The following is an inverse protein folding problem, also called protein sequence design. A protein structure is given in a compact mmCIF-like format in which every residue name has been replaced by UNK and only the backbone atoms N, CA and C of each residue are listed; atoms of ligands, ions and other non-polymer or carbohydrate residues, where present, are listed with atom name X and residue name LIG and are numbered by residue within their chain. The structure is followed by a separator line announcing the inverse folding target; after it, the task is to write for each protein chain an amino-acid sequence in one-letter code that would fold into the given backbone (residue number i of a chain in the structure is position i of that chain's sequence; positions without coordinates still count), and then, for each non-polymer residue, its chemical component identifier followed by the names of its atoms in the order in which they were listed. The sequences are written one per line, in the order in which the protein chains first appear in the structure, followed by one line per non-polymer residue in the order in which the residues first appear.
data_IF_390041250211
#
_entry.id   IF_390041250211
#
_cell.length_a   1.000
_cell.length_b   1.000
_cell.length_c   1.000
_cell.angle_alpha   90.00
_cell.angle_beta   90.00
_cell.angle_gamma   90.00
#
_symmetry.space_group_name_H-M   'P 1'
#
loop_
_entity.id
_entity.type
_entity.pdbx_description
1 polymer ?
#
# COMPACT_ATOMS: atom_id res chain seq x y z
N UNK A 1 23.02 -26.35 -34.75
CA UNK A 1 22.71 -24.96 -34.60
C UNK A 1 21.79 -24.87 -33.99
N UNK A 2 20.34 -25.28 -34.09
CA UNK A 2 19.29 -24.92 -33.06
C UNK A 2 19.34 -25.46 -32.03
N UNK A 3 19.98 -26.87 -31.18
CA UNK A 3 19.86 -26.72 -30.26
C UNK A 3 21.45 -25.99 -29.32
N UNK A 4 21.74 -25.68 -29.88
CA UNK A 4 23.12 -25.17 -29.51
C UNK A 4 22.80 -23.26 -28.94
N UNK A 5 22.28 -23.13 -29.52
CA UNK A 5 21.57 -22.00 -29.63
C UNK A 5 20.39 -22.31 -28.14
N UNK A 6 19.69 -22.64 -28.07
CA UNK A 6 18.78 -22.91 -27.24
C UNK A 6 19.22 -23.16 -26.01
N UNK A 7 20.09 -24.00 -25.77
CA UNK A 7 21.41 -23.88 -24.52
C UNK A 7 22.00 -22.99 -23.99
N UNK A 8 23.03 -22.06 -25.19
CA UNK A 8 23.46 -21.22 -24.89
C UNK A 8 22.47 -19.46 -24.25
N UNK A 9 21.22 -19.96 -24.80
CA UNK A 9 20.25 -18.57 -24.70
C UNK A 9 19.69 -19.26 -23.03
N UNK A 10 19.55 -20.08 -22.92
CA UNK A 10 18.77 -21.01 -21.58
C UNK A 10 19.93 -20.35 -20.85
N UNK A 11 21.36 -20.87 -20.97
CA UNK A 11 22.28 -20.35 -20.06
C UNK A 11 22.34 -19.08 -19.62
N UNK A 12 22.41 -18.16 -20.79
CA UNK A 12 22.41 -17.02 -20.52
C UNK A 12 20.99 -16.43 -19.34
N UNK A 13 19.85 -16.98 -19.87
CA UNK A 13 18.63 -16.72 -18.78
C UNK A 13 18.86 -17.43 -17.41
N UNK A 14 19.93 -18.18 -16.90
CA UNK A 14 19.83 -19.00 -15.82
C UNK A 14 20.72 -18.58 -14.84
N UNK A 15 21.45 -17.38 -15.98
CA UNK A 15 22.77 -16.66 -14.95
C UNK A 15 22.19 -15.28 -14.93
N UNK A 16 23.33 -13.86 -14.82
CA UNK A 16 22.16 -12.83 -14.77
C UNK A 16 21.26 -12.02 -15.36
N UNK A 17 21.53 -12.64 -16.94
CA UNK A 17 20.59 -12.13 -18.12
C UNK A 17 19.31 -11.96 -17.56
N UNK A 18 18.40 -12.54 -16.83
CA UNK A 18 17.66 -12.24 -16.60
C UNK A 18 17.22 -11.23 -15.71
N UNK A 19 17.67 -10.74 -14.72
CA UNK A 19 18.27 -9.82 -13.71
C UNK A 19 18.60 -8.60 -14.47
N UNK A 20 19.18 -8.68 -15.24
CA UNK A 20 20.12 -7.31 -16.36
C UNK A 20 18.76 -6.98 -17.11
N UNK A 21 18.01 -7.83 -18.06
CA UNK A 21 16.81 -7.51 -18.90
C UNK A 21 15.18 -6.99 -17.80
N UNK A 22 15.35 -7.41 -16.58
CA UNK A 22 14.30 -7.44 -15.47
C UNK A 22 14.49 -5.63 -14.98
N UNK A 23 15.78 -5.05 -14.83
CA UNK A 23 16.11 -3.82 -14.04
C UNK A 23 16.36 -2.79 -15.17
N UNK A 24 16.90 -3.43 -16.47
CA UNK A 24 16.49 -2.48 -18.05
C UNK A 24 14.95 -2.39 -18.22
N UNK A 25 13.76 -3.23 -18.27
CA UNK A 25 12.36 -2.94 -18.04
C UNK A 25 11.77 -1.86 -17.13
N UNK A 26 12.46 -2.02 -16.32
CA UNK A 26 11.69 -1.23 -15.12
C UNK A 26 12.36 -0.23 -15.02
N UNK A 27 13.97 0.41 -15.92
CA UNK A 27 13.75 1.68 -15.15
C UNK A 27 13.45 2.19 -16.83
N UNK A 28 13.38 1.67 -18.02
CA UNK A 28 12.75 2.18 -18.73
C UNK A 28 11.01 2.29 -18.64
N UNK A 29 10.22 1.52 -17.81
CA UNK A 29 9.08 1.89 -17.37
C UNK A 29 8.87 3.27 -16.49
N UNK A 30 10.03 3.11 -15.56
CA UNK A 30 10.10 4.34 -14.43
C UNK A 30 10.79 5.39 -15.07
N UNK A 31 11.02 5.57 -16.39
CA UNK A 31 11.80 6.58 -16.82
C UNK A 31 11.92 8.18 -16.43
N UNK A 32 12.87 8.20 -15.89
CA UNK A 32 13.07 9.88 -14.97
C UNK A 32 12.37 9.70 -13.33
N UNK A 33 12.19 8.67 -12.97
CA UNK A 33 11.82 8.07 -11.80
C UNK A 33 13.24 7.43 -10.94
N UNK A 34 13.73 8.15 -9.50
CA UNK A 34 14.24 6.93 -9.12
C UNK A 34 13.66 6.17 -8.07
N UNK A 35 13.77 4.79 -8.30
CA UNK A 35 12.81 3.40 -8.20
C UNK A 35 13.90 3.37 -7.24
N UNK A 36 13.47 3.09 -5.79
CA UNK A 36 14.48 2.32 -4.49
C UNK A 36 13.75 1.03 -4.63
N UNK A 37 12.70 0.76 -4.80
CA UNK A 37 11.88 -0.69 -4.77
C UNK A 37 11.52 -1.01 -5.52
N UNK A 38 11.29 -2.11 -6.24
CA UNK A 38 10.55 -2.87 -7.06
C UNK A 38 10.42 -4.64 -6.59
N UNK A 39 9.19 -4.73 -6.24
CA UNK A 39 9.12 -6.35 -5.90
C UNK A 39 7.26 -6.56 -6.35
N UNK A 40 7.30 -7.82 -7.06
CA UNK A 40 5.81 -8.23 -6.93
C UNK A 40 5.26 -9.25 -6.12
N UNK A 41 4.38 -8.92 -5.83
CA UNK A 41 3.08 -9.53 -4.57
C UNK A 41 2.22 -10.69 -5.86
N UNK A 42 1.65 -11.23 -5.32
CA UNK A 42 0.18 -12.36 -5.84
C UNK A 42 -0.97 -11.56 -6.04
N UNK A 43 -0.41 -10.37 -5.99
CA UNK A 43 -1.71 -8.85 -6.43
C UNK A 43 -1.38 -8.48 -7.51
N UNK A 44 0.05 -8.02 -7.38
CA UNK A 44 0.38 -6.40 -8.61
C UNK A 44 2.19 -6.87 -7.92
N UNK A 45 2.46 -5.18 -8.45
CA UNK A 45 4.08 -4.93 -8.45
C UNK A 45 3.60 -3.76 -7.62
N UNK A 46 4.79 -4.03 -6.49
CA UNK A 46 4.88 -2.80 -5.56
C UNK A 46 6.08 -2.17 -6.10
N UNK A 47 5.88 -0.31 -6.06
CA UNK A 47 7.22 0.11 -6.59
C UNK A 47 7.27 1.18 -5.69
N UNK A 48 8.52 1.49 -4.82
CA UNK A 48 8.90 2.83 -4.04
C UNK A 48 9.65 3.94 -5.24
N UNK A 49 9.02 4.89 -5.12
CA UNK A 49 10.04 5.97 -5.93
C UNK A 49 10.51 7.03 -4.63
N UNK A 50 11.23 7.54 -4.79
CA UNK A 50 11.89 8.84 -4.18
C UNK A 50 12.61 10.16 -4.73
N UNK A 51 11.91 11.46 -3.89
CA UNK A 51 11.94 12.52 -4.61
C UNK A 51 12.23 13.24 -3.54
N UNK A 52 13.78 14.00 -3.60
CA UNK A 52 14.17 14.13 -2.06
C UNK A 52 13.93 13.98 -0.82
N UNK A 53 13.21 13.69 -0.24
CA UNK A 53 13.03 13.50 1.40
C UNK A 53 11.33 12.33 1.48
N UNK A 54 10.69 12.45 0.04
CA UNK A 54 9.35 12.05 -0.20
C UNK A 54 9.80 10.84 -1.05
N UNK A 55 8.66 9.66 -0.56
CA UNK A 55 8.43 8.43 -0.85
C UNK A 55 7.17 8.33 -0.99
N UNK A 56 6.79 7.67 -2.25
CA UNK A 56 5.57 7.31 -3.49
C UNK A 56 5.60 6.05 -3.39
N UNK A 57 5.26 5.22 -2.94
CA UNK A 57 4.30 4.00 -3.02
C UNK A 57 3.37 3.32 -3.88
N UNK A 58 3.64 2.79 -5.27
CA UNK A 58 2.48 2.16 -6.48
C UNK A 58 2.54 0.93 -6.10
N UNK A 59 0.73 0.94 -6.82
CA UNK A 59 0.83 -0.63 -7.16
C UNK A 59 0.06 -1.11 -8.48
N UNK A 60 0.84 -1.40 -8.92
CA UNK A 60 0.27 -1.37 -10.16
C UNK A 60 0.96 0.01 -11.44
N UNK A 61 1.57 0.41 -10.83
CA UNK A 61 1.79 2.14 -11.51
C UNK A 61 0.81 3.13 -10.76
N UNK A 62 -0.33 2.84 -10.13
CA UNK A 62 -0.85 4.01 -9.77
C UNK A 62 -0.54 4.09 -8.40
N UNK A 63 -0.38 5.20 -8.07
CA UNK A 63 0.03 5.81 -6.21
C UNK A 63 -0.69 5.32 -5.45
N UNK A 64 -0.90 4.67 -4.37
CA UNK A 64 -1.51 4.72 -3.42
C UNK A 64 -0.89 5.40 -1.89
N UNK A 65 0.30 5.61 -1.72
CA UNK A 65 0.87 6.30 -0.44
C UNK A 65 1.81 6.63 -0.94
N UNK A 66 1.95 8.25 0.04
CA UNK A 66 3.06 9.30 -0.25
C UNK A 66 3.08 10.24 1.10
N UNK A 67 4.43 10.07 1.81
CA UNK A 67 4.81 9.63 3.15
C UNK A 67 6.35 10.79 2.89
N UNK A 68 6.75 11.82 3.82
CA UNK A 68 5.83 11.18 4.80
C UNK A 68 4.73 12.55 4.84
N UNK A 69 4.78 13.22 4.03
CA UNK A 69 3.43 14.57 4.03
C UNK A 69 2.59 13.79 2.73
N UNK A 70 1.22 13.44 3.13
CA UNK A 70 0.20 12.75 2.30
C UNK A 70 -0.35 14.17 1.49
N UNK A 71 -1.32 13.66 0.56
CA UNK A 71 -2.26 14.71 0.20
C UNK A 71 -3.23 14.93 1.09
N UNK A 72 -3.12 15.65 2.09
CA UNK A 72 -3.68 16.38 3.35
C UNK A 72 -4.87 16.66 3.16
N UNK A 73 -4.75 17.32 1.41
CA UNK A 73 -6.59 17.78 1.68
C UNK A 73 -7.40 16.15 1.79
N UNK A 74 -7.04 15.68 0.75
CA UNK A 74 -7.87 14.47 0.51
C UNK A 74 -7.77 13.28 1.71
N UNK A 75 -6.70 13.17 2.24
CA UNK A 75 -7.30 12.42 3.63
C UNK A 75 -8.13 13.34 5.02
N UNK A 76 -7.62 14.77 4.80
CA UNK A 76 -8.68 15.26 5.93
C UNK A 76 -9.99 15.43 5.68
N UNK A 77 -10.00 15.67 4.02
CA UNK A 77 -11.44 15.45 3.71
C UNK A 77 -12.66 13.85 3.76
N UNK A 78 -11.39 13.40 3.90
CA UNK A 78 -11.97 11.24 2.93
C UNK A 78 -11.73 11.04 4.91
N UNK A 79 -11.50 11.61 5.93
CA UNK A 79 -11.62 11.58 7.73
C UNK A 79 -12.58 12.36 8.06
N UNK A 80 -12.05 13.06 7.90
CA UNK A 80 -13.27 14.08 9.40
C UNK A 80 -14.69 13.94 8.78
N UNK A 81 -15.07 14.42 7.77
CA UNK A 81 -16.17 14.53 7.29
C UNK A 81 -17.38 13.47 7.67
N UNK A 82 -16.99 12.26 7.78
CA UNK A 82 -17.86 10.93 7.84
C UNK A 82 -17.46 11.08 9.43
N UNK A 83 -16.56 11.12 10.35
CA UNK A 83 -15.88 10.75 12.12
C UNK A 83 -16.98 12.13 12.19
N UNK A 84 -17.11 13.21 11.98
CA UNK A 84 -17.76 14.27 12.60
C UNK A 84 -19.17 14.54 12.59
N UNK A 85 -19.68 13.77 11.58
CA UNK A 85 -20.69 13.23 11.04
C UNK A 85 -21.37 12.44 12.12
N UNK A 86 -20.81 11.41 12.59
CA UNK A 86 -21.36 10.07 13.84
C UNK A 86 -20.89 10.77 15.14
N UNK A 87 -22.14 11.06 16.13
CA UNK A 87 -22.05 11.27 17.24
C UNK A 87 -20.71 10.83 18.15
N UNK A 88 -20.38 9.46 18.44
CA UNK A 88 -19.52 8.99 19.04
C UNK A 88 -18.92 7.74 17.74
N UNK A 89 -17.47 8.32 17.10
CA UNK A 89 -17.04 7.29 16.31
C UNK A 89 -15.78 6.53 16.79
N UNK A 90 -16.28 5.02 17.93
CA UNK A 90 -15.56 4.43 18.49
C UNK A 90 -14.68 3.28 17.80
N UNK A 91 -15.48 2.69 16.93
CA UNK A 91 -15.15 1.98 16.23
C UNK A 91 -14.98 1.81 14.72
N UNK A 92 -13.96 1.80 14.07
CA UNK A 92 -14.02 2.12 12.71
C UNK A 92 -13.10 0.87 11.79
N UNK A 93 -13.82 1.12 10.81
CA UNK A 93 -12.96 -0.72 9.80
C UNK A 93 -13.01 0.77 8.89
N UNK A 94 -11.29 0.10 8.59
CA UNK A 94 -10.45 0.69 7.24
C UNK A 94 -10.08 -0.33 6.07
N UNK A 95 -11.09 -0.49 4.74
CA UNK A 95 -10.75 -1.22 3.97
C UNK A 95 -9.80 -0.74 3.07
N UNK A 96 -8.71 -0.81 2.68
CA UNK A 96 -7.61 -0.51 1.86
C UNK A 96 -6.78 0.70 2.30
N UNK A 97 -6.00 1.33 1.57
CA UNK A 97 -5.54 2.87 1.93
C UNK A 97 -5.53 3.41 3.43
N UNK A 98 -5.12 2.61 4.03
CA UNK A 98 -5.45 2.95 5.23
C UNK A 98 -4.12 3.83 5.91
N UNK A 99 -2.67 2.81 5.53
CA UNK A 99 -1.55 3.44 5.98
C UNK A 99 -1.03 4.42 4.93
N UNK A 100 -0.65 5.88 5.55
CA UNK A 100 0.22 6.83 4.96
C UNK A 100 -1.16 8.33 5.11
N UNK A 101 -1.84 8.27 5.86
CA UNK A 101 -2.27 9.45 6.07
C UNK A 101 -3.83 9.46 7.04
N UNK A 102 -4.42 8.60 6.31
CA UNK A 102 -5.83 8.33 7.09
C UNK A 102 -5.85 7.37 8.43
N UNK A 103 -5.34 6.43 8.86
CA UNK A 103 -4.99 5.90 10.16
C UNK A 103 -4.61 6.74 11.26
N UNK A 104 -3.94 8.02 10.63
CA UNK A 104 -3.29 9.00 11.32
C UNK A 104 -4.00 9.73 11.47
N UNK A 105 -5.28 10.57 10.68
CA UNK A 105 -6.12 11.52 11.09
C UNK A 105 -7.53 10.85 12.01
N UNK A 106 -7.92 9.58 11.61
CA UNK A 106 -8.41 8.77 12.07
C UNK A 106 -8.28 8.61 14.08
N UNK A 107 -6.61 8.75 13.80
CA UNK A 107 -6.47 8.51 15.57
C UNK A 107 -6.17 9.51 16.57
N UNK A 108 -6.72 10.84 15.66
CA UNK A 108 -6.83 12.08 16.27
C UNK A 108 -8.74 12.33 16.68
N UNK A 109 -9.46 11.27 16.58
CA UNK A 109 -10.74 10.88 17.32
C UNK A 109 -11.09 10.19 18.35
N UNK A 110 -11.48 10.22 19.16
CA UNK A 110 -11.80 9.37 20.34
C UNK A 110 -12.23 7.99 20.18
N UNK A 111 -11.73 7.23 18.89
CA UNK A 111 -11.80 5.98 18.62
C UNK A 111 -10.55 5.04 19.30
N UNK A 112 -11.24 3.91 20.01
CA UNK A 112 -10.73 2.90 20.53
C UNK A 112 -10.40 1.77 20.15
N UNK A 113 -10.60 1.44 18.31
CA UNK A 113 -10.39 0.50 17.81
C UNK A 113 -10.53 0.79 16.22
N UNK A 114 -9.74 0.64 15.95
CA UNK A 114 -9.18 0.24 13.89
C UNK A 114 -8.88 -1.05 13.36
N UNK A 115 -9.92 -1.27 12.64
CA UNK A 115 -9.59 -2.50 12.15
C UNK A 115 -9.21 -2.23 10.90
N UNK A 116 -7.65 -2.15 10.41
CA UNK A 116 -6.82 -1.71 8.94
C UNK A 116 -7.04 -3.27 7.95
N UNK A 117 -7.80 -3.33 7.44
CA UNK A 117 -7.77 -4.69 6.34
C UNK A 117 -6.94 -4.19 4.71
N UNK A 118 -5.95 -4.87 5.00
CA UNK A 118 -5.15 -4.46 3.43
C UNK A 118 -5.22 -5.95 2.91
N UNK A 119 -5.74 -6.32 1.49
CA UNK A 119 -5.35 -7.24 0.61
C UNK A 119 -4.14 -7.62 0.70
N UNK A 120 -2.70 -6.85 0.73
CA UNK A 120 -1.51 -7.16 0.04
C UNK A 120 -0.69 -6.83 0.83
N UNK A 121 -0.09 -8.05 1.91
CA UNK A 121 0.59 -8.13 2.80
C UNK A 121 1.85 -6.94 2.07
N UNK A 122 2.46 -7.32 1.03
CA UNK A 122 3.90 -6.54 0.71
C UNK A 122 4.19 -4.93 0.71
N UNK A 123 2.49 -4.55 0.57
CA UNK A 123 2.46 -3.24 0.57
C UNK A 123 2.94 -3.05 1.65
N UNK A 124 1.95 -3.37 2.86
CA UNK A 124 3.26 -2.93 4.48
C UNK A 124 4.17 -3.58 4.78
N UNK A 125 4.74 -4.40 4.01
CA UNK A 125 5.77 -5.04 4.29
C UNK A 125 6.98 -3.87 3.85
N UNK A 126 6.58 -3.42 2.62
CA UNK A 126 7.39 -2.23 2.05
C UNK A 126 7.08 -0.64 2.37
N UNK A 127 6.33 -0.44 3.00
CA UNK A 127 5.68 0.41 4.06
C UNK A 127 6.95 0.79 5.16
N UNK A 128 7.08 -0.58 6.16
CA UNK A 128 7.77 -0.63 7.28
C UNK A 128 8.91 -0.76 6.47
N UNK A 129 9.39 -0.72 5.56
CA UNK A 129 11.06 -0.69 5.05
C UNK A 129 11.83 1.09 4.70
N UNK A 130 10.57 1.50 4.30
CA UNK A 130 10.42 3.11 3.51
C UNK A 130 9.72 3.58 4.82
N UNK A 131 9.74 2.77 6.44
CA UNK A 131 8.97 4.22 7.20
C UNK A 131 9.14 5.65 7.34
N UNK A 132 8.66 6.06 7.66
CA UNK A 132 8.67 7.80 8.27
C UNK A 132 7.60 7.64 9.55
N UNK A 133 7.73 9.20 10.34
CA UNK A 133 7.20 9.14 11.45
C UNK A 133 5.87 8.83 11.54
N UNK A 134 5.36 9.39 10.39
CA UNK A 134 3.89 9.51 9.78
C UNK A 134 3.61 7.43 10.06
N UNK A 135 4.02 7.06 9.36
CA UNK A 135 3.91 4.94 9.09
C UNK A 135 3.81 4.42 10.38
N UNK A 136 4.97 5.11 11.17
CA UNK A 136 5.60 4.33 12.20
C UNK A 136 4.37 4.10 13.51
N UNK A 137 3.91 5.70 13.60
CA UNK A 137 3.19 5.91 14.45
C UNK A 137 1.57 5.21 14.21
N UNK A 138 0.86 5.11 12.75
CA UNK A 138 0.01 4.57 12.54
C UNK A 138 -0.12 2.96 12.86
N UNK A 139 1.15 2.34 12.40
CA UNK A 139 1.26 1.03 12.20
C UNK A 139 1.92 0.30 13.27
N UNK A 140 1.94 0.96 14.13
CA UNK A 140 2.42 0.79 15.92
C UNK A 140 1.84 0.70 16.59
N UNK A 141 0.89 1.49 16.46
CA UNK A 141 -0.80 1.99 17.19
C UNK A 141 -1.18 1.20 18.11
N UNK A 142 -1.36 0.42 19.07
CA UNK A 142 -1.68 -0.04 20.01
C UNK A 142 -3.72 -0.32 19.46
N UNK A 143 -4.16 0.95 18.95
CA UNK A 143 -5.36 1.23 18.46
C UNK A 143 -5.87 0.38 17.11
N UNK A 144 -4.85 0.01 16.42
CA UNK A 144 -4.83 -0.49 15.20
C UNK A 144 -4.62 -1.77 15.06
N UNK A 145 -5.62 -2.79 14.60
CA UNK A 145 -5.62 -4.42 14.13
C UNK A 145 -5.28 -4.58 12.72
N UNK A 146 -4.26 -4.80 12.34
CA UNK A 146 -3.90 -5.11 10.80
C UNK A 146 -4.05 -6.63 10.59
N UNK A 147 -5.28 -6.66 9.53
CA UNK A 147 -5.91 -7.97 9.03
C UNK A 147 -4.99 -8.14 7.22
N UNK A 148 -4.52 -9.37 6.74
CA UNK A 148 -3.77 -9.06 5.84
C UNK A 148 -4.97 -10.42 4.95
N UNK A 149 -6.15 -10.05 4.53
CA UNK A 149 -7.34 -10.40 3.44
C UNK A 149 -8.10 -9.47 2.92
N UNK A 150 -8.45 -10.22 1.95
CA UNK A 150 -9.92 -9.29 1.07
C UNK A 150 -11.01 -9.44 1.60
N UNK A 151 -11.33 -7.77 1.71
CA UNK A 151 -12.21 -7.17 2.49
C UNK A 151 -13.55 -7.53 2.88
N UNK A 152 -14.13 -8.13 1.52
CA UNK A 152 -15.21 -8.59 1.47
C UNK A 152 -15.39 -9.81 1.86
N UNK A 153 -14.19 -10.68 2.27
CA UNK A 153 -14.27 -11.79 2.52
C UNK A 153 -14.31 -11.28 3.90
N UNK A 154 -13.24 -10.59 5.03
CA UNK A 154 -13.60 -10.04 6.43
C UNK A 154 -14.85 -9.21 6.98
N UNK A 155 -15.61 -8.98 5.56
CA UNK A 155 -17.01 -8.07 6.39
C UNK A 155 -18.20 -9.54 6.66
N UNK A 156 -17.71 -10.22 5.50
CA UNK A 156 -18.71 -11.75 5.71
C UNK A 156 -18.34 -12.75 6.85
N UNK A 157 -17.20 -12.49 7.27
CA UNK A 157 -16.60 -13.49 8.89
C UNK A 157 -16.49 -13.07 10.27
N UNK A 158 -16.96 -11.30 10.12
CA UNK A 158 -16.27 -10.29 11.31
C UNK A 158 -17.75 -10.57 12.08
N UNK A 159 -17.85 -10.58 13.57
CA UNK A 159 -18.59 -10.43 14.14
C UNK A 159 -18.89 -8.57 14.66
N UNK A 160 -17.81 -8.45 14.82
CA UNK A 160 -17.51 -6.90 14.89
C UNK A 160 -18.76 -6.00 14.57
N UNK A 161 -19.17 -4.59 15.18
CA UNK A 161 -19.85 -4.34 14.27
C UNK A 161 -19.52 -2.41 14.36
N UNK A 162 -19.20 -1.75 13.13
CA UNK A 162 -18.42 -0.37 13.71
C UNK A 162 -19.27 0.67 13.03
N UNK A 163 -18.98 1.55 13.71
CA UNK A 163 -19.70 3.12 13.89
C UNK A 163 -19.40 3.44 12.18
N UNK A 164 -18.05 3.51 11.61
CA UNK A 164 -17.79 4.12 10.34
C UNK A 164 -17.06 2.59 9.40
N UNK A 165 -17.34 2.70 8.39
CA UNK A 165 -16.41 1.92 7.64
C UNK A 165 -16.07 2.67 6.44
N UNK A 166 -14.65 2.83 6.04
CA UNK A 166 -13.85 3.46 5.28
C UNK A 166 -13.27 2.87 4.24
N UNK A 167 -13.55 3.07 2.79
CA UNK A 167 -13.18 2.32 1.83
C UNK A 167 -12.09 3.10 1.23
N UNK A 168 -11.54 2.63 1.05
CA UNK A 168 -9.99 3.62 0.52
C UNK A 168 -9.32 2.52 -0.75
N UNK A 169 -10.30 1.88 -1.66
CA UNK A 169 -10.19 1.72 -2.73
C UNK A 169 -10.15 2.28 -3.81
N UNK A 170 -9.56 2.39 -5.22
CA UNK A 170 -9.37 2.53 -6.46
C UNK A 170 -10.33 2.17 -6.93
N UNK A 171 -11.07 3.23 -8.38
CA UNK A 171 -11.58 2.61 -9.13
C UNK A 171 -11.78 1.45 -9.61
N UNK A 172 -12.67 0.68 -10.04
CA UNK A 172 -12.66 -0.92 -10.40
C UNK A 172 -12.09 -0.68 -11.76
N UNK A 173 -11.48 -1.10 -12.39
CA UNK A 173 -10.73 -1.23 -13.53
C UNK A 173 -11.43 -1.97 -14.73
N UNK A 174 -12.29 -1.64 -15.93
CA UNK A 174 -13.16 -2.63 -16.11
C UNK A 174 -12.25 -3.79 -17.04
#
# INVERSE_FOLDING_TARGET
MSVIFLVLFGFALFTNGANCIQRSSINEQWHGQNVLHYQNSIYGNVVVTTREEQFTFFSDGVPIITTPIPDITFVEEFVHLPMLYHPAPMEVLIISGGAGGIINEVLKHPVERIDYVELDPLILEVVKRYSTPLTDMELSSSRVDIHHQDGRYFISQTINRYDLILIGLSNPQD
#
